data_IF_817310159419
#
_entry.id   IF_817310159419
#
_cell.length_a   1.000
_cell.length_b   1.000
_cell.length_c   1.000
_cell.angle_alpha   90.00
_cell.angle_beta   90.00
_cell.angle_gamma   90.00
#
_symmetry.space_group_name_H-M   'P 1'
#
loop_
_entity.id
_entity.type
_entity.pdbx_description
1 polymer ?
#
# COMPACT_ATOMS: atom_id res chain seq x y z
N UNK A 1 -18.73 53.62 2.27
CA UNK A 1 -19.66 52.51 1.93
C UNK A 1 -18.53 51.08 2.01
N UNK A 2 -18.53 50.56 2.50
CA UNK A 2 -17.78 49.11 2.17
C UNK A 2 -18.29 47.98 2.10
N UNK A 3 -17.98 47.59 1.39
CA UNK A 3 -18.27 46.39 0.28
C UNK A 3 -17.66 45.10 1.10
N UNK A 4 -18.24 45.16 2.03
CA UNK A 4 -18.30 43.50 2.47
C UNK A 4 -17.94 42.83 1.42
N UNK A 5 -16.34 41.68 1.40
CA UNK A 5 -16.46 40.70 0.39
C UNK A 5 -16.98 39.35 1.31
N UNK A 6 -18.23 38.83 0.87
CA UNK A 6 -18.78 37.50 1.28
C UNK A 6 -17.46 36.36 1.63
N UNK A 7 -16.95 36.00 2.44
CA UNK A 7 -16.23 34.62 2.76
C UNK A 7 -17.34 33.70 1.65
N UNK A 8 -17.44 33.40 0.93
CA UNK A 8 -18.36 32.23 0.59
C UNK A 8 -17.00 30.94 1.40
N UNK A 9 -17.98 30.00 2.22
CA UNK A 9 -17.59 29.25 3.03
C UNK A 9 -17.96 28.00 2.47
N UNK A 10 -16.85 27.22 1.53
CA UNK A 10 -17.24 26.54 0.66
C UNK A 10 -17.12 24.83 1.77
N UNK A 11 -18.80 24.91 1.93
CA UNK A 11 -19.78 23.75 3.00
C UNK A 11 -19.03 22.14 2.14
N UNK A 12 -17.87 21.88 2.50
CA UNK A 12 -18.03 20.59 2.28
C UNK A 12 -18.74 19.85 2.65
N UNK A 13 -19.64 18.99 1.81
CA UNK A 13 -20.89 18.52 2.03
C UNK A 13 -19.98 16.88 2.15
N UNK A 14 -20.31 16.24 3.70
CA UNK A 14 -20.48 14.86 3.89
C UNK A 14 -21.25 13.75 3.24
N UNK A 15 -20.65 12.93 2.55
CA UNK A 15 -21.59 12.28 2.15
C UNK A 15 -22.71 10.99 2.56
N UNK A 16 -21.77 11.17 3.62
CA UNK A 16 -22.01 10.09 4.50
C UNK A 16 -22.07 8.65 4.88
N UNK A 17 -21.20 8.15 4.00
CA UNK A 17 -20.77 6.80 3.63
C UNK A 17 -19.98 6.30 4.28
N UNK A 18 -19.31 7.02 5.60
CA UNK A 18 -18.13 6.60 6.14
C UNK A 18 -18.74 5.62 7.05
N UNK A 19 -19.89 6.15 8.01
CA UNK A 19 -20.63 4.76 8.76
C UNK A 19 -20.58 3.32 8.34
N UNK A 20 -21.23 3.44 7.23
CA UNK A 20 -21.95 2.19 6.30
C UNK A 20 -20.46 1.62 5.99
N UNK A 21 -19.46 2.18 5.67
CA UNK A 21 -18.11 1.44 5.39
C UNK A 21 -17.54 0.61 6.33
N UNK A 22 -17.38 1.42 8.10
CA UNK A 22 -17.29 0.85 8.92
C UNK A 22 -18.13 -0.57 9.02
N UNK A 23 -18.73 -0.26 8.74
CA UNK A 23 -19.54 -1.65 9.43
C UNK A 23 -19.54 -2.83 8.58
N UNK A 24 -19.31 -2.31 6.78
CA UNK A 24 -18.64 -3.19 6.05
C UNK A 24 -17.48 -4.05 6.60
N UNK A 25 -16.29 -2.92 6.70
CA UNK A 25 -15.11 -3.38 7.28
C UNK A 25 -14.95 -4.57 8.19
N UNK A 26 -15.84 -4.05 9.63
CA UNK A 26 -16.32 -4.83 10.48
C UNK A 26 -16.66 -6.34 10.10
N UNK A 27 -17.90 -5.90 9.62
CA UNK A 27 -18.09 -7.46 8.91
C UNK A 27 -17.17 -8.31 7.50
N UNK A 28 -16.47 -7.92 6.94
CA UNK A 28 -15.62 -8.42 6.41
C UNK A 28 -14.27 -8.75 7.61
N UNK A 29 -14.28 -8.21 8.31
CA UNK A 29 -13.69 -8.92 9.41
C UNK A 29 -13.79 -10.32 10.51
N UNK A 30 -14.93 -9.88 10.62
CA UNK A 30 -15.91 -11.21 10.88
C UNK A 30 -15.89 -12.69 10.36
N UNK A 31 -16.02 -12.13 8.82
CA UNK A 31 -15.86 -13.17 7.77
C UNK A 31 -14.55 -13.52 7.96
N UNK A 32 -12.86 -12.84 7.70
CA UNK A 32 -11.68 -13.36 8.18
C UNK A 32 -11.28 -13.70 8.91
N UNK A 33 -12.16 -13.58 10.23
CA UNK A 33 -12.02 -14.63 11.60
C UNK A 33 -12.32 -15.97 11.37
N UNK A 34 -13.70 -16.24 10.79
CA UNK A 34 -14.37 -17.59 10.90
C UNK A 34 -14.42 -17.94 9.72
N UNK A 35 -13.88 -17.75 8.19
CA UNK A 35 -13.84 -18.39 7.12
C UNK A 35 -12.76 -18.39 6.44
N UNK A 36 -11.69 -17.20 6.94
CA UNK A 36 -10.08 -16.95 6.55
C UNK A 36 -10.59 -16.37 4.85
N UNK A 37 -11.78 -15.76 4.70
CA UNK A 37 -12.01 -15.64 2.97
C UNK A 37 -11.54 -14.11 3.61
N UNK A 38 -10.31 -13.42 2.62
CA UNK A 38 -10.21 -12.02 1.98
C UNK A 38 -11.50 -11.55 1.61
N UNK A 39 -11.71 -9.70 2.22
CA UNK A 39 -12.46 -8.98 1.00
C UNK A 39 -11.95 -7.88 0.63
N UNK A 40 -11.76 -7.36 -0.37
CA UNK A 40 -11.61 -6.05 -0.77
C UNK A 40 -12.71 -4.79 -1.27
N UNK A 41 -12.66 -4.10 -0.86
CA UNK A 41 -13.64 -3.02 -1.17
C UNK A 41 -12.86 -2.18 -1.61
N UNK A 42 -13.75 -1.33 -3.14
CA UNK A 42 -12.97 -0.47 -4.05
C UNK A 42 -13.90 0.79 -3.72
N UNK A 43 -12.80 1.53 -2.63
CA UNK A 43 -13.47 3.24 -2.41
C UNK A 43 -13.58 3.59 -3.69
N UNK A 44 -13.26 3.86 -4.63
CA UNK A 44 -13.58 4.48 -5.79
C UNK A 44 -15.25 4.26 -6.49
N UNK A 45 -15.88 3.19 -6.16
CA UNK A 45 -17.18 2.67 -6.43
C UNK A 45 -17.88 3.34 -5.52
N UNK A 46 -17.39 3.56 -4.33
CA UNK A 46 -18.41 4.64 -3.53
C UNK A 46 -18.49 6.29 -3.47
N UNK A 47 -19.11 6.52 -3.61
CA UNK A 47 -19.36 8.28 -3.62
C UNK A 47 -18.68 8.86 -2.03
N UNK A 48 -17.51 9.04 -1.70
CA UNK A 48 -16.84 10.00 -0.28
C UNK A 48 -16.71 10.76 -1.14
N UNK A 49 -16.69 11.95 -0.19
CA UNK A 49 -16.38 13.13 -0.40
C UNK A 49 -14.84 13.15 0.08
N UNK A 50 -13.76 14.45 0.19
CA UNK A 50 -12.67 14.35 0.66
C UNK A 50 -12.60 14.46 2.11
N UNK A 51 -13.45 15.01 2.85
CA UNK A 51 -13.52 14.87 3.91
C UNK A 51 -14.04 13.68 4.69
N UNK A 52 -14.57 12.51 3.79
CA UNK A 52 -15.17 11.42 4.19
C UNK A 52 -13.60 10.32 4.14
N UNK A 53 -13.24 10.78 3.21
CA UNK A 53 -12.08 9.48 3.10
C UNK A 53 -11.16 10.48 4.18
N UNK A 54 -10.94 11.36 4.54
CA UNK A 54 -9.94 12.16 5.83
C UNK A 54 -10.70 11.53 7.23
N UNK A 55 -11.49 11.45 7.16
CA UNK A 55 -12.75 10.58 8.34
C UNK A 55 -12.43 9.06 8.28
N UNK A 56 -12.52 9.05 7.38
CA UNK A 56 -12.21 7.26 7.34
C UNK A 56 -10.73 6.79 7.54
N UNK A 57 -9.80 7.42 7.50
CA UNK A 57 -8.63 7.37 7.10
C UNK A 57 -7.89 7.14 8.67
N UNK A 58 -8.51 9.03 9.07
CA UNK A 58 -8.41 9.15 10.42
C UNK A 58 -8.92 8.40 11.38
N UNK A 59 -9.97 7.52 11.23
CA UNK A 59 -11.17 6.36 12.17
C UNK A 59 -10.01 5.21 11.99
N UNK A 60 -9.51 4.43 10.85
CA UNK A 60 -8.82 3.64 11.09
C UNK A 60 -7.66 3.68 11.14
N UNK A 61 -6.65 5.11 11.25
CA UNK A 61 -5.63 5.14 11.81
C UNK A 61 -4.52 4.09 11.31
N UNK A 62 -2.91 4.35 11.70
CA UNK A 62 -2.09 3.78 11.35
C UNK A 62 -1.50 2.48 11.87
N UNK A 63 -1.16 1.13 11.35
CA UNK A 63 -0.59 0.18 12.16
C UNK A 63 0.78 -0.06 11.57
N UNK A 64 1.13 -1.07 11.86
CA UNK A 64 2.68 -1.14 12.25
C UNK A 64 3.09 -1.67 11.15
N UNK A 65 2.88 -2.39 10.00
CA UNK A 65 3.08 -2.73 8.48
C UNK A 65 2.72 -1.81 7.63
N UNK A 66 3.86 -1.26 6.69
CA UNK A 66 4.07 -0.30 5.07
C UNK A 66 4.83 -1.23 4.17
N UNK A 67 3.93 -1.49 3.08
CA UNK A 67 4.45 -2.22 2.09
C UNK A 67 4.50 -1.36 0.57
N UNK A 68 5.76 -1.16 -0.34
CA UNK A 68 5.47 -0.64 -1.64
C UNK A 68 5.76 -1.34 -2.57
N UNK A 69 5.60 -1.42 -3.56
CA UNK A 69 5.65 -2.63 -4.84
C UNK A 69 6.21 -1.73 -5.69
N UNK A 70 6.82 -1.32 -6.22
CA UNK A 70 7.28 -0.43 -7.45
C UNK A 70 7.52 -1.54 -8.94
N UNK A 71 6.03 -1.42 -9.70
CA UNK A 71 5.52 -2.49 -10.54
C UNK A 71 4.75 -1.21 -11.93
N UNK A 72 5.53 -0.50 -12.31
CA UNK A 72 4.85 0.12 -13.69
C UNK A 72 3.89 0.94 -12.67
N UNK A 73 4.53 1.91 -11.88
CA UNK A 73 3.49 2.86 -10.96
C UNK A 73 3.53 2.43 -9.43
N UNK A 74 3.61 3.02 -8.66
CA UNK A 74 4.41 2.54 -7.17
C UNK A 74 2.72 1.59 -6.59
N UNK A 75 2.98 0.68 -5.97
CA UNK A 75 1.72 0.73 -5.34
C UNK A 75 1.95 0.63 -3.74
N UNK A 76 1.14 1.25 -2.71
CA UNK A 76 1.23 1.11 -1.74
C UNK A 76 0.14 0.48 -0.14
N UNK A 77 1.12 -0.47 0.34
CA UNK A 77 0.39 -1.24 1.38
C UNK A 77 -0.14 -0.52 2.41
N UNK A 78 -0.87 -0.03 3.43
CA UNK A 78 -0.92 0.46 4.24
C UNK A 78 -2.14 -0.35 5.48
N UNK A 79 -1.02 -1.46 6.72
CA UNK A 79 -2.20 -1.82 7.61
C UNK A 79 -2.60 -0.55 8.45
N UNK A 80 -3.96 -0.68 8.71
CA UNK A 80 -4.45 0.34 9.99
C UNK A 80 -3.81 -0.18 10.95
N UNK A 81 -4.55 0.52 12.28
CA UNK A 81 -4.36 0.41 13.45
C UNK A 81 -5.73 -1.50 13.51
N UNK A 82 -6.07 -1.22 13.14
CA UNK A 82 -6.80 -2.54 13.08
C UNK A 82 -6.11 -3.67 12.63
N UNK A 83 -5.79 -5.14 13.15
CA UNK A 83 -4.94 -6.11 11.79
C UNK A 83 -5.90 -6.56 11.29
N UNK A 84 -5.07 -6.66 10.35
CA UNK A 84 -6.15 -7.27 8.96
C UNK A 84 -6.95 -6.68 8.13
N UNK A 85 -7.13 -5.28 8.74
CA UNK A 85 -7.44 -3.94 7.87
C UNK A 85 -6.17 -3.29 7.00
N UNK A 86 -6.16 -3.24 5.58
CA UNK A 86 -5.05 -2.61 4.81
C UNK A 86 -5.50 -1.48 4.04
N UNK A 87 -5.10 -0.50 3.75
CA UNK A 87 -5.42 0.47 2.77
C UNK A 87 -4.28 0.39 1.37
N UNK A 88 -4.71 0.09 0.42
CA UNK A 88 -4.01 -0.40 -0.90
C UNK A 88 -4.22 0.66 -1.85
N UNK A 89 -3.41 1.20 -2.00
CA UNK A 89 -3.30 2.83 -2.91
C UNK A 89 -2.42 2.41 -4.33
N UNK A 90 -3.12 2.07 -5.59
CA UNK A 90 -2.38 2.30 -6.70
C UNK A 90 -2.07 3.59 -7.55
N UNK A 91 -1.00 3.63 -7.53
CA UNK A 91 -0.26 4.87 -8.60
C UNK A 91 -0.19 4.69 -9.72
N UNK A 92 0.31 5.58 -10.72
CA UNK A 92 0.31 5.27 -12.51
C UNK A 92 1.70 5.41 -11.95
N UNK A 93 2.25 6.03 -13.44
CA UNK A 93 3.52 6.24 -13.38
C UNK A 93 3.65 7.81 -13.64
N UNK A 94 2.73 8.77 -12.93
CA UNK A 94 2.75 9.78 -13.38
C UNK A 94 2.29 10.68 -11.71
N UNK A 95 2.29 9.56 -10.82
CA UNK A 95 1.92 9.46 -9.20
C UNK A 95 1.10 9.89 -9.00
N UNK A 96 -0.47 9.45 -9.93
CA UNK A 96 -1.65 9.88 -9.97
C UNK A 96 -2.59 8.66 -9.43
N UNK A 97 -3.44 8.76 -8.38
CA UNK A 97 -4.12 7.69 -8.02
C UNK A 97 -4.97 6.94 -9.10
N UNK A 98 -5.12 5.69 -9.45
CA UNK A 98 -5.57 4.85 -9.70
C UNK A 98 -6.62 3.95 -9.27
N UNK A 99 -6.46 3.78 -7.89
CA UNK A 99 -7.47 2.53 -7.45
C UNK A 99 -6.89 2.75 -5.90
N UNK A 100 -8.11 3.09 -5.35
CA UNK A 100 -8.01 3.22 -3.41
C UNK A 100 -9.00 1.86 -3.60
N UNK A 101 -8.65 1.07 -2.56
CA UNK A 101 -9.00 -0.02 -1.94
C UNK A 101 -8.50 -0.08 -0.26
N UNK A 102 -10.02 -0.95 0.37
CA UNK A 102 -9.39 -1.39 1.72
C UNK A 102 -9.50 -2.67 1.61
N UNK A 103 -8.81 -3.64 1.78
CA UNK A 103 -8.43 -5.21 1.93
C UNK A 103 -8.43 -5.55 3.03
N UNK A 104 -9.48 -6.23 3.35
CA UNK A 104 -9.59 -7.48 4.93
C UNK A 104 -8.93 -8.68 4.68
N UNK A 105 -7.78 -8.62 4.92
CA UNK A 105 -6.84 -10.02 5.04
C UNK A 105 -5.74 -10.19 5.92
N UNK A 106 -5.20 -11.54 6.17
CA UNK A 106 -3.92 -11.68 7.16
C UNK A 106 -2.46 -11.04 6.32
N UNK A 107 -2.87 -11.15 5.32
CA UNK A 107 -1.93 -10.97 4.04
C UNK A 107 -2.46 -10.21 2.79
N UNK A 108 -2.26 -9.13 2.27
CA UNK A 108 -3.04 -8.89 1.04
C UNK A 108 -1.89 -9.87 0.23
N UNK A 109 -2.98 -10.50 -0.79
CA UNK A 109 -2.49 -11.02 -1.85
C UNK A 109 -1.36 -10.81 -2.60
N UNK A 110 -1.47 -9.36 -3.09
CA UNK A 110 -0.36 -8.61 -4.01
C UNK A 110 0.92 -9.16 -3.43
N UNK A 111 1.23 -9.32 -2.11
CA UNK A 111 2.51 -9.26 -0.93
C UNK A 111 3.00 -10.40 -1.64
N UNK A 112 1.87 -11.82 -1.94
CA UNK A 112 2.46 -13.21 -2.10
C UNK A 112 3.50 -13.42 -3.72
N UNK A 113 4.54 -13.83 -3.21
CA UNK A 113 4.83 -13.94 -4.44
C UNK A 113 4.64 -15.39 -5.19
N UNK A 114 4.24 -14.82 -6.53
CA UNK A 114 4.10 -15.93 -7.12
C UNK A 114 4.98 -16.95 -7.18
N UNK A 115 4.76 -18.35 -7.31
CA UNK A 115 4.96 -19.76 -7.79
C UNK A 115 6.11 -19.56 -8.67
N UNK A 116 5.89 -18.72 -9.35
CA UNK A 116 6.58 -18.83 -11.03
C UNK A 116 8.18 -17.71 -10.72
N UNK A 117 7.93 -17.27 -9.41
CA UNK A 117 9.09 -16.06 -9.45
C UNK A 117 10.00 -16.63 -8.48
N UNK A 118 9.18 -17.19 -7.55
CA UNK A 118 10.33 -18.32 -6.40
C UNK A 118 11.00 -19.19 -7.64
N UNK A 119 10.24 -19.98 -8.61
CA UNK A 119 11.03 -20.87 -9.00
C UNK A 119 12.33 -20.25 -9.57
N UNK A 120 11.71 -19.03 -10.69
CA UNK A 120 12.61 -17.91 -11.44
C UNK A 120 13.93 -17.92 -10.12
N UNK A 121 13.52 -17.42 -9.12
CA UNK A 121 14.31 -16.94 -8.02
C UNK A 121 15.71 -18.45 -7.62
N UNK A 122 14.83 -19.39 -7.74
CA UNK A 122 15.67 -20.91 -7.43
C UNK A 122 16.61 -20.95 -8.30
N UNK A 123 16.47 -20.85 -9.54
CA UNK A 123 17.42 -21.44 -11.24
C UNK A 123 18.29 -19.97 -10.88
N UNK A 124 18.44 -18.78 -10.61
CA UNK A 124 19.13 -17.69 -10.62
C UNK A 124 19.73 -17.73 -9.35
N UNK A 125 19.83 -18.44 -8.07
CA UNK A 125 20.03 -18.38 -7.48
C UNK A 125 21.11 -19.78 -7.11
N UNK A 126 20.79 -20.67 -7.82
CA UNK A 126 21.55 -22.22 -8.15
C UNK A 126 22.76 -21.58 -9.10
N UNK A 127 22.18 -20.86 -10.44
CA UNK A 127 23.48 -20.15 -11.57
C UNK A 127 24.38 -19.85 -10.81
N UNK A 128 24.07 -18.80 -9.71
CA UNK A 128 25.14 -18.38 -8.81
C UNK A 128 25.85 -18.54 -8.17
N UNK A 129 25.52 -19.70 -7.70
CA UNK A 129 26.25 -20.66 -6.93
C UNK A 129 27.17 -21.39 -7.25
N UNK A 130 26.69 -21.68 -8.76
CA UNK A 130 27.64 -22.57 -9.41
C UNK A 130 28.73 -21.77 -9.99
N UNK A 131 29.00 -20.58 -10.28
CA UNK A 131 29.70 -19.75 -11.13
C UNK A 131 30.56 -18.88 -9.62
N UNK A 132 31.97 -18.68 -9.90
CA UNK A 132 32.86 -18.46 -9.19
C UNK A 132 31.90 -17.31 -8.47
N UNK A 133 32.14 -17.23 -6.99
CA UNK A 133 31.60 -15.75 -6.42
C UNK A 133 32.59 -14.48 -6.86
N UNK A 134 32.39 -13.05 -7.63
CA UNK A 134 32.69 -12.07 -7.58
C UNK A 134 34.36 -12.18 -6.42
N UNK A 135 35.35 -12.02 -6.74
CA UNK A 135 36.06 -11.93 -6.00
C UNK A 135 36.58 -10.59 -5.42
N UNK A 136 35.72 -10.22 -4.54
CA UNK A 136 36.28 -9.21 -3.84
C UNK A 136 37.78 -8.88 -3.48
N UNK A 137 37.98 -8.36 -4.52
CA UNK A 137 39.03 -7.62 -5.20
C UNK A 137 39.42 -7.06 -5.98
N UNK A 138 39.55 -5.49 -6.30
CA UNK A 138 40.80 -5.10 -5.96
C UNK A 138 40.34 -3.97 -5.10
N UNK A 139 41.19 -3.61 -3.59
CA UNK A 139 41.41 -2.55 -2.63
C UNK A 139 42.22 -1.91 -3.66
N UNK A 140 42.20 -0.37 -4.28
CA UNK A 140 42.91 0.32 -4.83
C UNK A 140 43.98 0.66 -3.61
N UNK A 141 44.79 -0.21 -3.26
CA UNK A 141 46.03 0.57 -1.98
C UNK A 141 46.51 -0.59 -1.89
N UNK A 142 47.93 -0.57 -3.51
CA UNK A 142 49.32 -0.68 -3.54
C UNK A 142 49.51 0.49 -2.66
N UNK A 143 50.50 0.48 -1.59
CA UNK A 143 51.16 2.18 -1.50
C UNK A 143 52.50 1.66 -2.51
N UNK A 144 52.72 2.69 -3.05
CA UNK A 144 53.90 3.09 -4.18
C UNK A 144 55.09 2.79 -3.44
N UNK A 145 55.83 1.62 -3.72
CA UNK A 145 57.00 1.43 -3.35
C UNK A 145 58.24 2.39 -3.82
N UNK A 146 58.87 3.08 -2.98
CA UNK A 146 59.47 3.73 -3.29
C UNK A 146 60.82 3.02 -3.70
N UNK A 147 61.36 3.23 -5.29
CA UNK A 147 62.46 3.48 -5.29
C UNK A 147 62.97 3.46 -6.45
#
# INVERSE_FOLDING_TARGET
>A
MDTDIIFTTEQQKTTGNVLPLLHEIRHALDTLVDEKIPTIIDLRRIPLSADDEEKLEAFLGTGEVRAEISALGPTVLQETQYSGVWIETHYNEHDEVMGKFITIATVPHILLAQGSDIEAGLTRLTHNLNTPLPSTGSSPDDPVEQR
#
